data_IF_514495637410
#
_entry.id   IF_514495637410
#
_cell.length_a   1.000
_cell.length_b   1.000
_cell.length_c   1.000
_cell.angle_alpha   90.00
_cell.angle_beta   90.00
_cell.angle_gamma   90.00
#
_symmetry.space_group_name_H-M   'P 1'
#
loop_
_entity.id
_entity.type
_entity.pdbx_description
1 polymer ?
#
# COMPACT_ATOMS: atom_id res chain seq x y z
N UNK A 1 24.71 15.90 -49.59
CA UNK A 1 25.21 17.33 -49.46
C UNK A 1 24.28 18.46 -48.37
N UNK A 2 24.56 19.02 -48.00
CA UNK A 2 24.14 20.57 -47.59
C UNK A 2 22.49 20.02 -46.63
N UNK A 3 21.98 20.72 -44.85
CA UNK A 3 22.12 21.20 -43.94
C UNK A 3 22.28 22.81 -44.27
N UNK A 4 21.03 23.17 -42.99
CA UNK A 4 21.05 24.51 -42.29
C UNK A 4 19.87 24.66 -41.94
N UNK A 5 19.67 24.09 -40.29
CA UNK A 5 20.03 25.09 -39.45
C UNK A 5 19.58 25.93 -38.89
N UNK A 6 18.69 26.60 -37.54
CA UNK A 6 18.82 27.34 -37.20
C UNK A 6 18.10 28.94 -36.97
N UNK A 7 17.31 29.70 -36.39
CA UNK A 7 17.76 29.91 -35.12
C UNK A 7 16.07 30.54 -33.87
N UNK A 8 15.89 30.48 -33.36
CA UNK A 8 15.16 30.81 -31.66
C UNK A 8 15.05 31.56 -31.28
N UNK A 9 14.53 31.55 -29.61
CA UNK A 9 14.45 32.79 -28.72
C UNK A 9 12.66 33.77 -28.57
N UNK A 10 12.24 33.14 -27.60
CA UNK A 10 11.61 34.28 -27.06
C UNK A 10 10.98 34.01 -25.41
N UNK A 11 11.26 33.62 -24.55
CA UNK A 11 10.33 33.44 -22.89
C UNK A 11 11.23 34.78 -22.50
N UNK A 12 9.69 35.10 -21.80
CA UNK A 12 9.71 36.20 -21.31
C UNK A 12 9.03 36.18 -19.82
N UNK A 13 10.10 36.33 -18.72
CA UNK A 13 9.79 36.35 -17.09
C UNK A 13 10.20 37.88 -17.09
N UNK A 14 8.96 38.36 -16.24
CA UNK A 14 8.90 39.87 -15.63
C UNK A 14 9.16 39.51 -13.15
N UNK A 15 10.22 40.15 -13.33
CA UNK A 15 10.49 39.88 -11.88
C UNK A 15 10.14 41.69 -11.65
N UNK A 16 9.42 42.32 -10.59
CA UNK A 16 10.13 43.74 -10.32
C UNK A 16 9.81 43.90 -8.75
N UNK A 17 10.27 44.07 -7.76
CA UNK A 17 10.32 44.37 -6.38
C UNK A 17 9.56 45.80 -6.38
N UNK A 18 9.10 46.18 -5.67
CA UNK A 18 9.62 46.35 -3.94
C UNK A 18 9.24 47.72 -3.66
N UNK A 19 8.74 48.24 -2.55
CA UNK A 19 8.55 49.47 -1.81
C UNK A 19 7.40 50.59 -1.52
N UNK A 20 7.54 51.08 -0.60
CA UNK A 20 6.33 51.57 0.03
C UNK A 20 6.74 53.51 -0.60
N UNK A 21 5.26 53.86 -0.19
CA UNK A 21 5.51 55.36 0.44
C UNK A 21 4.04 55.36 0.99
N UNK A 22 3.93 56.51 2.04
CA UNK A 22 2.60 56.53 2.92
C UNK A 22 2.36 58.10 2.35
N UNK A 23 1.27 58.60 2.57
CA UNK A 23 0.64 60.35 3.04
C UNK A 23 -0.78 60.11 3.57
N UNK A 24 -1.08 60.51 4.52
CA UNK A 24 -1.96 61.18 5.07
C UNK A 24 -2.32 62.23 4.72
N UNK A 25 -3.66 63.29 4.39
CA UNK A 25 -4.45 63.88 4.68
C UNK A 25 -5.67 63.64 3.92
N UNK A 26 -7.13 64.59 4.96
CA UNK A 26 -8.45 63.93 4.73
C UNK A 26 -9.47 64.63 4.08
N UNK A 27 -10.43 63.98 3.24
CA UNK A 27 -11.61 65.10 3.38
C UNK A 27 -12.98 64.12 2.90
N UNK A 28 -14.04 64.14 3.64
CA UNK A 28 -15.19 63.72 3.12
C UNK A 28 -16.26 62.90 3.05
N UNK A 29 -17.09 62.73 3.81
CA UNK A 29 -18.60 61.82 4.04
C UNK A 29 -18.62 60.85 2.28
N UNK A 30 -18.81 59.71 3.22
CA UNK A 30 -19.66 58.63 2.20
C UNK A 30 -20.77 58.13 2.86
N UNK A 31 -21.58 58.62 2.07
CA UNK A 31 -23.40 57.79 2.43
C UNK A 31 -22.68 56.49 1.83
N UNK A 32 -23.29 55.37 2.18
CA UNK A 32 -22.84 54.22 1.42
C UNK A 32 -24.43 53.49 0.60
N UNK A 33 -23.55 54.26 -0.47
CA UNK A 33 -24.19 54.05 -2.59
C UNK A 33 -24.74 52.19 -1.77
N UNK A 34 -26.07 51.61 -2.06
CA UNK A 34 -26.32 50.73 -2.15
C UNK A 34 -26.22 49.78 -3.45
N UNK A 35 -25.43 48.65 -3.12
CA UNK A 35 -25.73 47.58 -3.96
C UNK A 35 -26.31 47.74 -5.11
N UNK A 36 -26.72 47.00 -5.83
CA UNK A 36 -28.18 46.89 -6.48
C UNK A 36 -28.04 45.13 -6.64
N UNK A 37 -29.17 45.25 -5.77
CA UNK A 37 -29.53 43.94 -5.29
C UNK A 37 -29.90 42.98 -6.60
N UNK A 38 -29.56 41.49 -6.63
CA UNK A 38 -30.02 40.90 -7.63
C UNK A 38 -30.89 40.24 -7.81
N UNK A 39 -31.22 40.54 -9.08
CA UNK A 39 -32.69 40.10 -9.71
C UNK A 39 -33.02 38.52 -9.34
N UNK A 40 -33.97 38.44 -8.02
CA UNK A 40 -34.35 37.28 -7.85
C UNK A 40 -34.83 36.26 -9.31
N UNK A 41 -34.61 35.33 -9.22
CA UNK A 41 -35.20 34.54 -10.44
C UNK A 41 -36.97 33.92 -10.02
N UNK A 42 -37.22 33.81 -10.92
CA UNK A 42 -38.16 32.97 -10.47
C UNK A 42 -38.54 32.25 -9.81
N UNK A 43 -37.97 30.96 -9.67
CA UNK A 43 -37.82 30.08 -9.10
C UNK A 43 -37.63 30.51 -7.22
N UNK A 44 -37.02 31.55 -6.86
CA UNK A 44 -37.18 31.99 -5.48
C UNK A 44 -37.92 33.09 -4.41
N UNK A 45 -39.52 33.22 -5.60
CA UNK A 45 -40.27 33.82 -5.65
C UNK A 45 -41.30 32.93 -5.33
N UNK A 46 -41.31 31.57 -5.94
CA UNK A 46 -42.26 30.54 -6.01
C UNK A 46 -41.70 29.54 -4.46
N UNK A 47 -40.41 29.86 -4.41
CA UNK A 47 -39.55 28.78 -2.85
C UNK A 47 -39.61 29.52 -1.41
N UNK A 48 -40.59 31.05 -1.98
CA UNK A 48 -40.69 32.11 -0.35
C UNK A 48 -41.97 31.07 -0.03
N UNK A 49 -41.93 31.01 1.87
CA UNK A 49 -42.99 30.36 2.11
C UNK A 49 -43.80 31.79 1.97
N UNK A 50 -44.91 31.98 1.49
CA UNK A 50 -46.00 33.30 1.39
C UNK A 50 -47.05 32.82 2.62
N UNK A 51 -46.36 32.43 3.82
CA UNK A 51 -47.08 31.96 4.65
C UNK A 51 -47.44 33.59 5.98
N UNK A 52 -46.93 34.51 5.15
CA UNK A 52 -47.26 35.96 5.64
C UNK A 52 -48.96 36.72 5.19
N UNK A 53 -49.22 36.39 3.95
CA UNK A 53 -50.15 37.01 3.66
C UNK A 53 -51.74 36.39 4.02
N UNK A 54 -51.82 35.17 4.38
CA UNK A 54 -52.78 34.86 4.48
C UNK A 54 -52.72 33.72 5.62
N UNK A 55 -54.07 34.50 5.72
CA UNK A 55 -54.56 33.81 8.34
C UNK A 55 -53.67 32.79 8.96
N UNK A 56 -54.12 32.66 10.06
CA UNK A 56 -53.91 32.02 11.24
C UNK A 56 -54.21 30.46 11.01
N UNK A 57 -53.69 29.71 10.03
CA UNK A 57 -54.09 28.32 9.55
C UNK A 57 -53.08 27.62 9.43
N UNK A 58 -52.88 26.06 10.26
CA UNK A 58 -51.71 25.62 10.48
C UNK A 58 -51.46 25.32 8.99
N UNK A 59 -49.87 24.92 9.08
CA UNK A 59 -49.66 25.19 7.56
C UNK A 59 -50.13 24.05 7.04
N UNK A 60 -50.93 23.86 5.80
CA UNK A 60 -51.14 22.75 5.45
C UNK A 60 -50.25 21.72 4.48
N UNK A 61 -49.70 20.57 5.00
CA UNK A 61 -49.30 19.50 4.12
C UNK A 61 -49.56 19.90 2.62
N UNK A 62 -48.47 20.36 1.39
CA UNK A 62 -49.12 20.44 0.54
C UNK A 62 -49.22 19.21 -0.28
N UNK A 63 -48.26 18.27 0.14
CA UNK A 63 -48.42 17.01 -0.47
C UNK A 63 -49.61 16.38 0.05
N UNK A 64 -49.99 16.06 1.14
CA UNK A 64 -51.76 15.72 1.59
C UNK A 64 -52.59 16.39 0.88
N UNK A 65 -52.62 17.96 0.04
CA UNK A 65 -53.15 18.72 -0.41
C UNK A 65 -53.44 18.46 -1.26
N UNK A 66 -52.33 18.23 -2.89
CA UNK A 66 -52.36 17.45 -3.82
C UNK A 66 -53.29 16.15 -3.78
N UNK A 67 -52.55 14.90 -2.65
CA UNK A 67 -53.28 13.88 -2.93
C UNK A 67 -54.63 13.43 -2.52
N UNK A 68 -55.45 14.60 -1.61
CA UNK A 68 -56.76 14.49 -1.07
C UNK A 68 -57.47 15.41 -2.63
N UNK A 69 -56.98 16.04 -3.37
CA UNK A 69 -57.88 16.83 -4.17
C UNK A 69 -57.61 15.62 -5.66
N UNK A 70 -56.59 15.21 -5.41
CA UNK A 70 -56.58 13.65 -6.73
C UNK A 70 -57.59 13.06 -6.42
N UNK A 71 -57.50 12.21 -5.15
CA UNK A 71 -59.03 11.75 -4.82
C UNK A 71 -59.83 12.03 -5.31
N UNK A 72 -60.38 13.64 -4.93
CA UNK A 72 -61.36 14.34 -4.91
C UNK A 72 -62.09 14.05 -6.15
N UNK A 73 -60.95 14.41 -7.24
CA UNK A 73 -61.45 14.19 -8.58
C UNK A 73 -61.63 12.67 -8.81
N UNK A 74 -61.46 11.60 -8.51
CA UNK A 74 -61.50 10.07 -8.40
C UNK A 74 -62.77 9.77 -8.46
N UNK A 75 -63.12 10.43 -6.92
CA UNK A 75 -64.22 10.02 -6.40
C UNK A 75 -65.73 10.66 -7.02
N UNK A 76 -65.40 12.20 -7.44
CA UNK A 76 -66.67 12.91 -8.47
C UNK A 76 -66.83 11.98 -9.58
N UNK A 77 -65.48 12.02 -10.65
CA UNK A 77 -65.55 12.11 -11.94
C UNK A 77 -65.77 10.54 -12.18
N UNK A 78 -65.13 9.49 -11.15
CA UNK A 78 -64.88 8.20 -11.95
C UNK A 78 -62.99 7.73 -11.56
N UNK A 79 -62.89 6.62 -11.37
CA UNK A 79 -61.64 6.24 -11.78
C UNK A 79 -61.11 5.86 -12.54
N UNK A 80 -61.70 5.15 -13.22
CA UNK A 80 -60.58 4.96 -14.85
C UNK A 80 -60.74 6.16 -15.69
N UNK A 81 -61.68 7.08 -16.00
CA UNK A 81 -61.82 8.30 -16.33
C UNK A 81 -60.47 9.39 -15.96
N UNK A 82 -60.60 9.44 -14.61
CA UNK A 82 -59.39 10.39 -14.20
C UNK A 82 -57.91 10.21 -14.61
N UNK A 83 -57.22 11.21 -15.11
CA UNK A 83 -55.92 11.21 -15.20
C UNK A 83 -54.85 10.87 -13.84
N UNK A 84 -53.85 9.76 -14.18
CA UNK A 84 -52.85 9.50 -13.13
C UNK A 84 -52.07 10.71 -12.56
N UNK A 85 -52.26 11.52 -12.15
CA UNK A 85 -51.87 12.87 -10.98
C UNK A 85 -51.03 12.08 -9.89
N UNK A 86 -49.55 13.20 -10.04
CA UNK A 86 -48.88 13.11 -8.94
C UNK A 86 -49.54 13.52 -7.33
N UNK A 87 -48.84 12.64 -6.64
CA UNK A 87 -48.97 12.76 -5.25
C UNK A 87 -48.32 13.50 -4.21
N UNK A 88 -47.22 14.80 -5.00
CA UNK A 88 -46.12 15.05 -4.10
C UNK A 88 -46.83 16.49 -4.24
N UNK A 89 -45.74 17.14 -4.02
CA UNK A 89 -45.64 18.90 -3.52
C UNK A 89 -45.16 19.06 -5.33
N UNK A 90 -45.64 20.07 -5.21
CA UNK A 90 -45.33 21.02 -6.65
C UNK A 90 -43.86 21.04 -7.21
N UNK A 91 -42.71 21.67 -5.81
CA UNK A 91 -41.81 21.44 -6.29
C UNK A 91 -41.25 20.05 -6.16
N UNK A 92 -41.79 19.00 -5.42
CA UNK A 92 -41.20 17.71 -5.69
C UNK A 92 -41.66 16.76 -7.50
N UNK A 93 -43.09 17.84 -7.89
CA UNK A 93 -43.04 17.05 -9.18
C UNK A 93 -42.30 17.75 -10.20
N UNK A 94 -42.28 19.06 -10.06
CA UNK A 94 -40.81 19.63 -10.91
C UNK A 94 -39.71 18.61 -10.88
N UNK A 95 -39.57 18.18 -9.76
CA UNK A 95 -37.72 17.62 -9.17
C UNK A 95 -37.92 16.25 -10.10
N UNK A 96 -38.75 15.66 -9.92
CA UNK A 96 -39.90 14.40 -10.96
C UNK A 96 -39.72 14.40 -12.09
N UNK A 97 -40.37 15.49 -12.92
CA UNK A 97 -40.10 15.63 -14.16
C UNK A 97 -38.62 16.19 -14.68
N UNK A 98 -38.39 17.20 -13.72
CA UNK A 98 -36.33 17.17 -14.09
C UNK A 98 -35.60 16.06 -14.44
N UNK A 99 -35.74 15.42 -13.16
CA UNK A 99 -34.96 13.90 -12.95
C UNK A 99 -35.46 12.78 -14.20
N UNK A 100 -36.56 12.58 -14.93
CA UNK A 100 -37.11 12.06 -15.58
C UNK A 100 -37.02 12.64 -17.00
N UNK A 101 -36.84 14.08 -17.07
CA UNK A 101 -36.46 14.89 -18.30
C UNK A 101 -37.92 14.39 -18.87
N UNK A 102 -38.50 14.74 -18.46
CA UNK A 102 -40.23 15.15 -18.95
C UNK A 102 -40.98 16.46 -18.66
N UNK A 103 -41.98 16.59 -19.50
CA UNK A 103 -42.67 18.17 -19.11
C UNK A 103 -43.25 17.57 -17.86
N UNK A 104 -43.83 18.56 -17.35
CA UNK A 104 -45.09 18.94 -16.24
C UNK A 104 -46.11 19.33 -16.99
N UNK A 105 -47.25 19.01 -16.90
CA UNK A 105 -48.49 19.51 -17.00
C UNK A 105 -49.00 19.26 -15.58
N UNK A 106 -49.57 20.99 -15.86
CA UNK A 106 -50.47 21.67 -14.27
C UNK A 106 -51.71 21.93 -14.42
N UNK A 107 -52.37 21.08 -13.89
CA UNK A 107 -53.39 21.17 -14.16
C UNK A 107 -54.27 21.79 -12.74
N UNK A 108 -54.48 23.34 -12.85
CA UNK A 108 -55.57 24.13 -11.44
C UNK A 108 -56.79 24.41 -11.83
N UNK A 109 -57.21 23.78 -10.46
CA UNK A 109 -58.62 23.37 -10.35
C UNK A 109 -59.83 24.55 -9.69
N UNK A 110 -60.86 25.31 -9.47
CA UNK A 110 -61.42 26.25 -8.87
C UNK A 110 -62.28 25.83 -8.56
N UNK A 111 -63.26 25.14 -7.43
CA UNK A 111 -64.15 24.84 -6.86
C UNK A 111 -65.19 25.54 -7.11
N UNK A 112 -65.32 27.08 -7.36
CA UNK A 112 -65.82 27.93 -7.28
C UNK A 112 -66.09 28.34 -8.76
N UNK A 113 -65.67 27.96 -9.83
CA UNK A 113 -66.04 28.63 -10.95
C UNK A 113 -67.50 27.72 -11.88
N UNK A 114 -67.99 28.22 -12.48
CA UNK A 114 -69.29 27.87 -13.20
C UNK A 114 -68.64 26.88 -13.84
N UNK A 115 -67.76 26.91 -14.99
CA UNK A 115 -67.51 25.77 -15.82
C UNK A 115 -66.41 24.85 -15.63
N UNK A 116 -66.32 24.71 -14.13
CA UNK A 116 -64.86 24.00 -13.67
C UNK A 116 -65.67 22.49 -13.77
N UNK A 117 -67.02 22.58 -13.37
CA UNK A 117 -67.64 20.99 -13.57
C UNK A 117 -67.42 20.36 -15.01
N UNK A 118 -68.08 21.39 -15.40
CA UNK A 118 -68.11 20.90 -17.17
C UNK A 118 -67.24 20.59 -17.66
N UNK A 119 -65.40 21.15 -17.64
CA UNK A 119 -64.49 20.92 -18.16
C UNK A 119 -64.02 19.68 -17.70
N UNK A 120 -63.99 19.51 -16.48
CA UNK A 120 -63.78 18.20 -16.12
C UNK A 120 -64.47 16.92 -16.79
N UNK A 121 -65.68 17.31 -17.06
CA UNK A 121 -66.23 16.07 -17.53
C UNK A 121 -66.31 15.72 -18.94
N UNK A 122 -65.73 16.96 -19.85
CA UNK A 122 -65.90 16.92 -21.47
C UNK A 122 -64.32 17.10 -21.54
N UNK A 123 -63.43 17.32 -20.62
CA UNK A 123 -62.40 17.48 -21.06
C UNK A 123 -61.69 16.79 -20.27
N UNK A 124 -60.98 16.84 -18.67
CA UNK A 124 -59.85 16.30 -18.29
C UNK A 124 -60.59 15.16 -17.30
N UNK A 125 -61.60 14.76 -17.39
CA UNK A 125 -61.57 13.31 -16.46
C UNK A 125 -62.80 12.58 -17.34
N UNK A 126 -61.57 12.03 -19.32
CA UNK A 126 -62.36 11.54 -19.71
C UNK A 126 -61.63 10.26 -20.35
N UNK A 127 -61.82 9.08 -20.57
CA UNK A 127 -61.44 7.78 -20.86
C UNK A 127 -60.26 8.64 -22.20
N UNK A 128 -60.66 9.31 -23.10
CA UNK A 128 -59.90 9.82 -23.88
C UNK A 128 -58.26 10.54 -23.45
N UNK A 129 -58.66 11.48 -22.24
CA UNK A 129 -57.48 12.34 -21.42
C UNK A 129 -57.18 11.20 -20.35
N UNK A 130 -57.49 10.62 -20.14
CA UNK A 130 -57.04 9.89 -18.92
C UNK A 130 -56.23 8.52 -19.92
N UNK A 131 -56.25 8.02 -21.17
CA UNK A 131 -55.14 7.18 -21.52
C UNK A 131 -54.59 7.86 -22.08
N UNK A 132 -54.42 9.34 -22.65
CA UNK A 132 -53.53 9.96 -23.03
C UNK A 132 -52.21 9.63 -22.16
N UNK A 133 -52.39 10.38 -20.85
CA UNK A 133 -51.51 11.09 -19.76
C UNK A 133 -51.22 10.14 -19.56
N UNK A 134 -51.91 8.98 -19.13
CA UNK A 134 -51.28 7.62 -17.95
C UNK A 134 -50.10 6.92 -18.90
N UNK A 135 -50.67 6.41 -20.69
CA UNK A 135 -49.78 5.93 -21.61
C UNK A 135 -48.59 7.05 -22.14
N UNK A 136 -48.58 8.71 -21.63
CA UNK A 136 -47.35 9.45 -22.34
C UNK A 136 -46.33 9.23 -21.51
N UNK A 137 -45.20 8.96 -22.11
CA UNK A 137 -43.67 8.61 -21.73
C UNK A 137 -43.18 10.02 -20.92
N UNK A 138 -43.62 11.24 -22.62
CA UNK A 138 -42.97 12.59 -22.38
C UNK A 138 -43.58 13.41 -21.32
N UNK A 139 -44.77 12.95 -20.26
CA UNK A 139 -45.53 14.26 -19.51
C UNK A 139 -45.39 13.19 -18.34
N UNK A 140 -45.12 14.36 -17.41
CA UNK A 140 -45.84 13.84 -16.16
C UNK A 140 -47.03 14.84 -15.69
N UNK A 141 -47.87 14.33 -14.82
CA UNK A 141 -49.12 15.09 -14.64
C UNK A 141 -49.38 15.59 -13.17
N UNK A 142 -49.12 16.63 -12.86
CA UNK A 142 -49.57 17.17 -11.33
C UNK A 142 -50.97 18.00 -11.14
N UNK A 143 -51.70 17.93 -10.14
CA UNK A 143 -53.17 18.82 -10.02
C UNK A 143 -53.44 19.47 -8.63
N UNK A 144 -53.89 20.91 -8.87
CA UNK A 144 -53.95 21.78 -7.51
C UNK A 144 -55.38 22.35 -7.18
N UNK A 145 -56.05 22.64 -6.26
CA UNK A 145 -57.06 23.40 -6.02
C UNK A 145 -56.27 24.50 -5.76
N UNK A 146 -57.03 25.68 -6.29
CA UNK A 146 -56.28 27.19 -5.69
C UNK A 146 -56.91 27.15 -4.64
N UNK A 147 -58.20 26.72 -3.68
CA UNK A 147 -58.33 26.40 -2.20
C UNK A 147 -57.26 26.57 -1.01
N UNK A 148 -56.41 26.02 -1.88
CA UNK A 148 -55.40 25.16 -0.83
C UNK A 148 -54.18 26.52 -1.04
N UNK A 149 -53.00 26.61 -0.28
CA UNK A 149 -52.12 27.28 -0.13
C UNK A 149 -51.37 27.03 -1.22
N UNK A 150 -50.98 25.76 -1.70
CA UNK A 150 -49.75 25.68 -3.01
C UNK A 150 -50.42 25.78 -4.10
N UNK A 151 -51.84 25.35 -4.27
CA UNK A 151 -52.55 25.64 -5.70
C UNK A 151 -52.46 26.93 -5.95
N UNK A 152 -53.09 27.81 -5.14
CA UNK A 152 -52.83 28.98 -5.00
C UNK A 152 -51.50 29.45 -5.84
N UNK A 153 -50.69 29.32 -4.79
CA UNK A 153 -48.91 29.78 -4.93
C UNK A 153 -49.06 29.55 -6.24
N UNK A 154 -48.98 28.42 -7.24
CA UNK A 154 -49.06 27.91 -8.23
C UNK A 154 -49.48 28.80 -9.50
N UNK A 155 -50.90 29.09 -8.68
CA UNK A 155 -51.38 30.04 -10.00
C UNK A 155 -50.95 31.24 -9.83
N UNK A 156 -50.64 31.74 -8.85
CA UNK A 156 -49.98 33.39 -9.10
C UNK A 156 -48.62 33.05 -10.00
N UNK A 157 -47.87 32.09 -9.28
CA UNK A 157 -46.18 31.97 -10.19
C UNK A 157 -46.75 31.58 -12.04
N UNK A 158 -47.79 31.19 -12.16
CA UNK A 158 -48.12 30.64 -13.58
C UNK A 158 -49.00 31.76 -14.01
N UNK A 159 -48.84 32.84 -13.64
CA UNK A 159 -50.07 33.97 -14.04
C UNK A 159 -51.42 33.21 -14.56
N UNK A 160 -52.05 32.38 -13.68
CA UNK A 160 -53.47 31.88 -14.16
C UNK A 160 -54.42 32.88 -13.46
N UNK A 161 -55.29 33.61 -14.96
CA UNK A 161 -56.15 35.23 -14.95
C UNK A 161 -57.63 34.00 -14.67
N UNK A 162 -58.13 33.22 -15.56
CA UNK A 162 -59.09 32.15 -15.35
C UNK A 162 -59.20 30.63 -15.26
N UNK A 163 -59.84 30.13 -14.58
CA UNK A 163 -60.06 29.02 -14.72
C UNK A 163 -61.14 28.18 -15.62
N UNK A 164 -60.77 26.95 -16.44
CA UNK A 164 -60.19 26.03 -15.45
C UNK A 164 -58.83 26.44 -16.66
N UNK A 165 -57.47 25.77 -15.66
CA UNK A 165 -55.94 26.36 -16.42
C UNK A 165 -55.34 24.69 -16.37
N UNK A 166 -54.97 24.87 -17.59
CA UNK A 166 -53.93 24.01 -17.94
C UNK A 166 -52.38 24.56 -18.22
N UNK A 167 -51.15 24.40 -17.98
CA UNK A 167 -50.02 24.38 -18.10
C UNK A 167 -49.19 23.59 -18.74
N UNK A 168 -48.42 23.47 -20.05
CA UNK A 168 -47.69 22.57 -19.73
C UNK A 168 -46.02 23.25 -19.30
N UNK A 169 -45.18 22.51 -18.73
CA UNK A 169 -43.95 22.86 -18.47
C UNK A 169 -42.76 22.54 -18.59
N UNK A 170 -41.43 23.05 -19.13
CA UNK A 170 -40.36 22.23 -19.72
C UNK A 170 -39.33 22.90 -17.89
N UNK A 171 -39.31 21.55 -17.37
CA UNK A 171 -38.34 21.49 -16.29
C UNK A 171 -36.96 21.09 -16.70
N UNK A 172 -36.32 22.08 -16.67
CA UNK A 172 -34.29 21.91 -16.98
C UNK A 172 -34.12 22.41 -15.94
N UNK A 173 -32.13 22.36 -16.07
CA UNK A 173 -31.11 22.54 -14.91
C UNK A 173 -31.47 23.82 -14.40
N UNK A 174 -32.27 24.90 -15.60
CA UNK A 174 -31.91 26.25 -14.69
C UNK A 174 -32.96 26.95 -14.33
N UNK A 175 -34.44 26.15 -14.38
CA UNK A 175 -35.30 26.92 -14.22
C UNK A 175 -36.74 26.32 -14.44
N UNK A 176 -37.80 26.87 -14.76
CA UNK A 176 -39.24 26.13 -14.67
C UNK A 176 -39.95 27.11 -15.77
N UNK A 177 -39.98 26.53 -17.20
CA UNK A 177 -40.20 27.47 -18.72
C UNK A 177 -41.76 26.93 -18.87
N UNK A 178 -43.00 27.80 -18.56
CA UNK A 178 -44.12 27.65 -19.54
C UNK A 178 -43.50 27.66 -20.78
N UNK A 179 -44.16 26.35 -21.56
CA UNK A 179 -44.10 25.87 -23.08
C UNK A 179 -45.56 26.54 -23.38
N UNK A 180 -46.48 26.09 -22.43
CA UNK A 180 -48.16 26.17 -23.29
C UNK A 180 -49.00 26.25 -22.21
N UNK A 181 -50.42 27.39 -22.39
CA UNK A 181 -51.04 27.80 -21.12
C UNK A 181 -52.42 27.29 -22.35
N UNK A 182 -53.29 26.82 -21.09
CA UNK A 182 -54.84 26.19 -22.21
C UNK A 182 -55.38 26.60 -20.59
N UNK A 183 -56.33 28.27 -21.64
CA UNK A 183 -57.48 28.81 -20.51
C UNK A 183 -58.42 28.76 -21.02
N UNK A 184 -59.18 27.87 -22.27
CA UNK A 184 -60.34 28.14 -22.88
C UNK A 184 -60.60 26.69 -22.20
N UNK A 185 -62.31 26.61 -22.60
CA UNK A 185 -62.85 25.53 -22.14
C UNK A 185 -63.19 24.66 -23.29
N UNK A 186 -62.16 23.49 -23.89
CA UNK A 186 -61.62 22.95 -25.17
C UNK A 186 -62.10 21.71 -25.01
N UNK A 187 -62.82 20.64 -25.62
CA UNK A 187 -63.15 19.08 -25.87
C UNK A 187 -61.52 18.46 -25.39
N UNK A 188 -61.66 17.07 -25.21
CA UNK A 188 -60.31 16.74 -24.54
C UNK A 188 -59.23 16.70 -25.96
N UNK A 189 -60.06 16.39 -27.16
CA UNK A 189 -59.00 16.48 -28.42
C UNK A 189 -58.46 17.07 -28.67
N UNK A 190 -58.83 18.83 -28.62
CA UNK A 190 -58.12 19.97 -28.95
C UNK A 190 -57.13 19.75 -27.97
N UNK A 191 -57.19 19.91 -26.37
CA UNK A 191 -56.74 19.81 -25.81
C UNK A 191 -55.20 18.75 -25.48
N UNK A 192 -55.28 17.56 -26.57
CA UNK A 192 -54.32 16.61 -26.69
C UNK A 192 -53.60 17.25 -27.72
N UNK A 193 -54.24 17.51 -29.18
CA UNK A 193 -53.97 18.07 -30.21
C UNK A 193 -52.45 19.14 -29.94
N UNK A 194 -52.88 20.27 -29.39
CA UNK A 194 -51.97 21.35 -28.57
C UNK A 194 -51.07 21.06 -27.70
N UNK A 195 -51.46 20.06 -26.58
CA UNK A 195 -50.31 19.47 -26.16
C UNK A 195 -49.30 18.61 -26.91
N UNK A 196 -49.29 17.96 -27.90
CA UNK A 196 -48.91 17.50 -28.34
C UNK A 196 -47.84 18.42 -29.57
N UNK A 197 -48.60 19.61 -30.06
CA UNK A 197 -48.09 20.27 -31.25
C UNK A 197 -47.02 21.06 -29.86
N UNK A 198 -47.27 21.04 -28.74
CA UNK A 198 -46.45 22.02 -27.76
C UNK A 198 -45.36 21.19 -27.15
N UNK A 199 -45.71 19.84 -27.35
CA UNK A 199 -43.88 18.66 -26.92
C UNK A 199 -43.45 18.54 -27.99
N UNK A 200 -44.14 18.63 -29.35
CA UNK A 200 -42.98 18.32 -30.82
C UNK A 200 -42.09 19.76 -30.66
N UNK A 201 -42.98 20.46 -30.72
CA UNK A 201 -42.36 22.20 -30.63
C UNK A 201 -41.23 22.16 -29.30
N UNK A 202 -41.32 21.49 -28.62
CA UNK A 202 -40.19 22.19 -27.27
C UNK A 202 -39.56 20.83 -27.36
N UNK A 203 -39.49 19.29 -27.99
CA UNK A 203 -38.87 17.99 -27.62
C UNK A 203 -36.90 18.16 -27.21
N UNK A 204 -36.94 19.23 -28.28
CA UNK A 204 -35.20 19.35 -28.55
C UNK A 204 -35.09 20.00 -27.24
N UNK A 205 -35.28 21.02 -26.23
CA UNK A 205 -34.95 21.11 -24.92
C UNK A 205 -34.56 19.79 -24.37
N UNK A 206 -35.72 18.87 -24.26
CA UNK A 206 -35.41 17.75 -23.20
C UNK A 206 -34.43 16.90 -24.00
N UNK A 207 -34.52 16.65 -25.37
CA UNK A 207 -33.22 15.91 -25.45
C UNK A 207 -32.19 16.53 -25.48
N UNK A 208 -31.54 17.74 -25.30
CA UNK A 208 -30.48 18.07 -24.76
C UNK A 208 -30.15 18.17 -23.50
N UNK A 209 -31.27 18.51 -22.46
CA UNK A 209 -31.06 18.06 -21.44
C UNK A 209 -30.76 16.88 -21.07
N UNK A 210 -31.18 15.83 -21.89
CA UNK A 210 -31.27 14.33 -21.62
C UNK A 210 -29.63 14.07 -21.89
N UNK A 211 -28.92 14.64 -23.16
CA UNK A 211 -27.86 14.75 -23.78
C UNK A 211 -26.88 15.16 -22.71
N UNK A 212 -26.59 16.08 -22.37
CA UNK A 212 -26.25 16.97 -21.25
C UNK A 212 -26.42 15.82 -19.96
N UNK A 213 -27.21 15.62 -19.36
CA UNK A 213 -26.95 14.34 -18.75
C UNK A 213 -26.54 13.19 -18.64
N UNK A 214 -26.40 12.54 -19.48
CA UNK A 214 -25.90 11.36 -19.86
C UNK A 214 -24.20 11.64 -20.17
N UNK A 215 -24.02 12.70 -21.12
CA UNK A 215 -22.33 13.24 -20.93
C UNK A 215 -21.72 13.26 -19.00
N UNK A 216 -22.80 14.18 -18.39
CA UNK A 216 -22.24 14.28 -17.21
C UNK A 216 -21.77 12.94 -16.57
N UNK A 217 -22.85 11.83 -16.28
CA UNK A 217 -23.21 10.97 -16.09
C UNK A 217 -21.74 9.64 -16.09
N UNK A 218 -21.03 9.51 -17.69
CA UNK A 218 -20.37 8.96 -18.34
C UNK A 218 -18.90 9.72 -18.07
N UNK A 219 -19.03 10.59 -17.73
CA UNK A 219 -18.03 11.57 -17.41
C UNK A 219 -17.39 11.24 -15.94
N UNK A 220 -18.55 11.62 -15.17
CA UNK A 220 -18.54 10.56 -13.67
C UNK A 220 -17.65 9.38 -13.67
N UNK A 221 -18.59 8.47 -14.03
CA UNK A 221 -18.13 7.14 -14.19
C UNK A 221 -16.55 6.97 -14.98
N UNK A 222 -15.90 7.89 -15.38
CA UNK A 222 -14.46 7.43 -16.19
C UNK A 222 -13.62 8.25 -15.10
N UNK A 223 -14.15 9.07 -14.55
CA UNK A 223 -13.23 9.40 -13.25
C UNK A 223 -12.93 8.56 -12.21
N UNK A 224 -14.56 8.23 -12.09
CA UNK A 224 -14.19 7.19 -11.03
C UNK A 224 -13.15 5.75 -11.16
N UNK A 225 -13.55 5.29 -12.68
CA UNK A 225 -12.48 4.29 -12.88
C UNK A 225 -11.05 4.66 -13.20
N UNK A 226 -11.03 5.74 -13.71
CA UNK A 226 -9.50 6.75 -13.39
C UNK A 226 -8.78 6.33 -11.87
N UNK A 227 -9.49 6.67 -11.05
CA UNK A 227 -9.13 6.91 -9.70
C UNK A 227 -8.83 5.79 -9.09
N UNK A 228 -9.86 4.39 -9.25
CA UNK A 228 -9.67 3.04 -8.71
C UNK A 228 -8.23 2.57 -9.66
N UNK A 229 -8.04 2.92 -10.76
CA UNK A 229 -7.09 2.16 -11.77
C UNK A 229 -5.44 2.91 -11.06
N UNK A 230 -6.08 3.94 -10.51
CA UNK A 230 -4.84 5.28 -10.23
C UNK A 230 -4.35 4.67 -8.86
N UNK A 231 -5.05 4.19 -7.55
CA UNK A 231 -4.94 3.98 -6.42
C UNK A 231 -4.64 2.13 -6.79
N UNK A 232 -5.01 1.44 -7.39
CA UNK A 232 -4.28 0.20 -7.77
C UNK A 232 -2.86 -0.03 -7.96
N UNK A 233 -2.49 0.98 -8.77
CA UNK A 233 -1.18 1.00 -9.51
C UNK A 233 -0.44 1.67 -7.94
N UNK A 234 -0.83 2.72 -7.31
CA UNK A 234 -0.04 3.00 -6.85
C UNK A 234 0.00 2.09 -5.07
N UNK A 235 -0.34 0.89 -5.51
CA UNK A 235 -0.85 0.32 -3.90
C UNK A 235 0.40 -0.64 -4.86
N UNK A 236 0.21 -1.37 -6.31
CA UNK A 236 1.19 -2.02 -6.32
C UNK A 236 2.58 -1.95 -6.60
N UNK A 237 2.72 -0.73 -6.64
CA UNK A 237 4.70 0.17 -6.31
C UNK A 237 4.47 0.11 -5.30
N UNK A 238 3.72 0.55 -3.98
CA UNK A 238 4.05 0.47 -2.52
C UNK A 238 4.31 -0.99 -1.90
N UNK A 239 3.79 -1.94 -2.63
CA UNK A 239 4.08 -3.51 -2.59
C UNK A 239 5.61 -3.45 -3.01
N UNK A 240 5.77 -3.56 -4.04
CA UNK A 240 7.21 -3.36 -4.90
C UNK A 240 8.21 -2.95 -3.77
N UNK A 241 8.05 -1.70 -3.47
CA UNK A 241 9.08 -0.88 -2.50
C UNK A 241 8.99 -1.90 -1.54
N UNK A 242 8.08 -2.23 -1.05
CA UNK A 242 7.69 -3.08 0.86
C UNK A 242 8.85 -4.18 0.42
N UNK A 243 8.40 -5.06 -0.41
CA UNK A 243 9.04 -6.10 -1.01
C UNK A 243 10.67 -6.31 -0.96
N UNK A 244 10.46 -5.14 -1.89
CA UNK A 244 12.58 -4.67 -2.50
C UNK A 244 13.50 -4.19 -1.12
N UNK A 245 12.57 -3.62 -0.14
CA UNK A 245 12.54 -3.49 0.85
C UNK A 245 13.42 -4.61 2.23
N UNK A 246 12.04 -5.64 2.35
CA UNK A 246 12.13 -6.96 3.26
C UNK A 246 13.28 -7.71 2.16
N UNK A 247 13.63 -7.75 1.22
CA UNK A 247 14.44 -8.81 0.21
C UNK A 247 15.84 -8.26 0.99
N UNK A 248 15.92 -6.91 0.65
CA UNK A 248 17.50 -6.04 0.81
C UNK A 248 18.09 -6.12 2.62
N UNK A 249 16.91 -6.03 3.33
CA UNK A 249 16.90 -6.62 4.78
C UNK A 249 17.15 -8.05 5.15
N UNK A 250 16.93 -9.08 4.57
CA UNK A 250 16.86 -10.55 4.39
C UNK A 250 18.49 -10.49 3.81
N UNK A 251 19.01 -10.31 2.92
CA UNK A 251 19.55 -10.26 2.08
C UNK A 251 21.55 -9.59 3.37
N UNK A 252 21.15 -8.97 3.70
CA UNK A 252 22.31 -8.12 4.81
C UNK A 252 22.07 -9.19 5.88
N UNK A 253 21.03 -9.55 6.53
CA UNK A 253 21.27 -10.36 7.70
C UNK A 253 21.99 -11.44 7.24
N UNK A 254 21.53 -12.22 5.78
CA UNK A 254 22.72 -13.44 5.72
C UNK A 254 24.03 -12.88 5.34
N UNK A 255 24.53 -11.77 4.65
CA UNK A 255 25.61 -11.15 4.76
C UNK A 255 26.30 -11.18 6.19
N UNK A 256 25.90 -10.68 7.49
CA UNK A 256 26.12 -10.77 8.34
C UNK A 256 26.35 -12.02 9.16
N UNK A 257 25.38 -12.84 8.48
CA UNK A 257 25.13 -13.82 9.29
C UNK A 257 26.73 -14.61 8.95
N UNK A 258 26.64 -14.59 7.58
CA UNK A 258 27.86 -15.60 6.52
C UNK A 258 29.64 -14.96 7.13
N UNK A 259 29.70 -13.44 7.47
CA UNK A 259 30.75 -13.05 7.84
C UNK A 259 30.84 -13.41 9.09
N UNK A 260 30.51 -13.38 9.74
CA UNK A 260 30.40 -14.52 11.30
C UNK A 260 30.51 -15.42 11.48
N UNK A 261 30.01 -16.08 11.03
CA UNK A 261 30.43 -17.32 11.23
C UNK A 261 31.75 -17.63 10.26
N UNK A 262 32.35 -17.20 9.46
CA UNK A 262 33.45 -16.73 8.96
C UNK A 262 34.43 -16.70 9.37
N UNK A 263 33.99 -15.59 10.32
CA UNK A 263 35.05 -15.14 11.32
C UNK A 263 34.97 -16.38 12.57
N UNK A 264 34.33 -16.82 13.05
CA UNK A 264 34.47 -17.78 14.20
C UNK A 264 35.15 -18.94 13.57
N UNK A 265 35.09 -19.44 12.37
CA UNK A 265 35.47 -20.23 11.65
C UNK A 265 36.96 -20.24 11.70
N UNK A 266 37.75 -18.78 11.01
CA UNK A 266 39.33 -18.32 10.87
C UNK A 266 39.58 -18.55 12.95
N UNK A 267 39.09 -17.62 13.52
CA UNK A 267 39.07 -17.76 14.97
C UNK A 267 39.49 -19.01 15.17
N UNK A 268 38.54 -20.09 15.17
CA UNK A 268 38.98 -21.64 15.28
C UNK A 268 40.32 -21.98 15.09
N UNK A 269 40.00 -21.43 13.85
CA UNK A 269 41.71 -22.22 13.09
C UNK A 269 43.03 -21.68 13.51
N UNK A 270 42.73 -20.55 13.89
CA UNK A 270 44.02 -19.74 14.35
C UNK A 270 44.37 -20.28 15.85
N UNK A 271 43.35 -20.82 16.72
CA UNK A 271 43.55 -21.35 17.87
C UNK A 271 43.97 -22.51 17.90
N UNK A 272 43.82 -23.39 16.83
CA UNK A 272 44.24 -24.91 16.43
C UNK A 272 45.48 -24.65 16.22
N UNK A 273 46.00 -23.96 15.48
CA UNK A 273 47.88 -23.28 14.72
C UNK A 273 48.43 -22.91 15.93
N UNK A 274 47.80 -21.74 16.42
CA UNK A 274 48.23 -21.41 17.99
C UNK A 274 48.91 -22.24 18.87
N UNK A 275 47.98 -23.17 18.91
CA UNK A 275 47.92 -24.38 19.81
C UNK A 275 48.90 -25.46 19.32
N UNK A 276 49.05 -26.24 18.27
CA UNK A 276 49.88 -26.46 17.39
C UNK A 276 51.23 -26.26 17.58
N UNK A 277 51.88 -24.75 17.51
CA UNK A 277 52.79 -24.29 17.26
C UNK A 277 53.43 -24.22 19.04
N UNK A 278 52.49 -23.98 19.61
CA UNK A 278 53.16 -24.13 21.23
C UNK A 278 53.51 -25.45 21.12
N UNK A 279 52.44 -26.45 21.19
CA UNK A 279 52.87 -28.38 21.16
C UNK A 279 54.11 -28.31 20.93
N UNK A 280 54.77 -27.83 19.65
CA UNK A 280 55.90 -28.25 18.67
C UNK A 280 57.08 -27.58 19.30
N UNK A 281 57.22 -26.40 19.93
CA UNK A 281 57.47 -25.52 20.56
C UNK A 281 58.07 -25.97 21.60
N UNK A 282 57.25 -26.87 22.41
CA UNK A 282 57.24 -27.23 23.95
C UNK A 282 58.46 -28.43 23.34
N UNK A 283 57.73 -29.30 22.37
CA UNK A 283 58.67 -30.44 22.47
C UNK A 283 59.79 -30.20 21.96
N UNK A 284 60.59 -29.41 20.86
CA UNK A 284 61.76 -28.64 20.89
C UNK A 284 62.48 -28.65 22.14
N UNK A 285 62.16 -27.62 22.94
CA UNK A 285 62.63 -27.15 24.13
C UNK A 285 63.16 -28.83 24.64
N UNK A 286 62.13 -29.62 25.01
CA UNK A 286 62.26 -30.73 25.46
C UNK A 286 63.26 -31.56 25.11
N UNK A 287 63.37 -31.91 23.80
CA UNK A 287 64.70 -32.47 22.97
C UNK A 287 66.34 -31.29 23.77
N UNK A 288 66.14 -30.35 23.70
CA UNK A 288 66.77 -29.10 23.84
C UNK A 288 67.62 -29.57 25.59
N UNK A 289 66.62 -29.46 25.87
CA UNK A 289 67.33 -29.93 27.39
C UNK A 289 67.74 -31.16 27.86
N UNK A 290 67.18 -32.29 26.38
CA UNK A 290 67.47 -33.64 26.78
C UNK A 290 68.97 -33.58 25.92
N UNK A 291 69.62 -32.55 24.70
CA UNK A 291 70.61 -32.60 24.55
C UNK A 291 71.44 -31.67 25.12
N UNK A 292 71.32 -30.81 25.87
CA UNK A 292 72.38 -29.92 27.44
C UNK A 292 72.76 -31.15 27.94
N UNK A 293 72.11 -32.21 28.27
CA UNK A 293 72.39 -33.44 29.34
C UNK A 293 73.45 -34.38 29.04
N UNK A 294 73.38 -34.63 27.29
CA UNK A 294 73.90 -35.98 26.99
C UNK A 294 74.95 -35.14 26.58
N UNK A 295 75.54 -33.70 26.65
CA UNK A 295 76.39 -33.07 25.98
C UNK A 295 78.07 -33.14 26.71
N UNK A 296 77.66 -33.44 27.96
CA UNK A 296 78.67 -33.70 28.98
C UNK A 296 79.32 -35.20 28.79
N UNK A 297 79.08 -35.84 27.13
CA UNK A 297 79.82 -37.55 27.11
C UNK A 297 81.20 -37.70 26.99
N UNK A 298 81.76 -38.82 26.96
CA UNK A 298 82.38 -38.91 26.83
C UNK A 298 83.15 -39.24 25.39
N UNK A 299 84.48 -38.41 24.67
CA UNK A 299 84.42 -38.14 23.93
C UNK A 299 85.10 -39.36 22.90
N UNK A 300 85.70 -40.29 23.77
CA UNK A 300 86.77 -41.28 23.42
C UNK A 300 86.43 -42.95 23.97
N UNK A 301 86.43 -43.83 23.36
CA UNK A 301 86.27 -45.37 23.56
C UNK A 301 87.41 -45.71 24.66
N UNK A 302 88.70 -45.12 24.51
CA UNK A 302 89.84 -45.53 25.58
C UNK A 302 90.11 -44.14 26.18
N UNK A 303 89.63 -44.11 27.51
CA UNK A 303 89.96 -43.19 28.45
C UNK A 303 91.10 -42.65 28.53
N UNK A 304 92.17 -41.38 28.14
CA UNK A 304 93.37 -40.90 28.88
C UNK A 304 94.13 -41.60 29.60
N UNK A 305 95.43 -42.21 29.01
CA UNK A 305 96.11 -42.44 30.52
C UNK A 305 96.53 -42.21 31.89
N UNK A 306 95.49 -42.42 33.08
CA UNK A 306 95.41 -42.11 33.94
C UNK A 306 94.00 -41.65 34.48
N UNK A 307 92.92 -41.87 33.49
CA UNK A 307 91.60 -41.50 33.76
C UNK A 307 90.81 -42.51 34.88
N UNK A 308 90.30 -42.31 35.80
CA UNK A 308 89.23 -42.69 36.67
C UNK A 308 87.96 -43.22 36.28
N UNK A 309 87.77 -42.85 34.68
CA UNK A 309 86.52 -43.74 34.19
C UNK A 309 86.36 -44.72 33.48
N UNK A 310 85.45 -45.86 33.05
CA UNK A 310 85.30 -46.84 32.54
C UNK A 310 84.08 -46.06 31.15
N UNK A 311 84.31 -46.30 29.95
CA UNK A 311 83.72 -46.59 29.26
C UNK A 311 83.09 -47.66 28.56
N UNK A 312 81.56 -47.27 28.50
CA UNK A 312 81.27 -48.65 27.46
C UNK A 312 79.72 -47.79 26.24
N UNK A 313 80.35 -48.62 25.20
CA UNK A 313 80.01 -48.36 23.77
C UNK A 313 78.48 -49.27 23.47
N UNK A 314 77.36 -48.87 23.35
CA UNK A 314 75.94 -49.23 22.77
C UNK A 314 75.48 -49.11 21.56
N UNK A 315 74.99 -50.03 21.15
CA UNK A 315 74.98 -49.89 19.45
C UNK A 315 73.16 -50.54 19.72
N UNK A 316 72.39 -49.25 18.77
CA UNK A 316 70.90 -49.24 19.20
C UNK A 316 71.12 -50.18 17.48
N UNK A 317 70.22 -50.89 17.32
CA UNK A 317 69.59 -51.51 16.45
C UNK A 317 67.90 -51.31 15.97
N UNK A 318 67.81 -50.19 15.18
CA UNK A 318 66.22 -49.85 14.93
C UNK A 318 66.05 -50.69 13.90
N UNK A 319 64.00 -50.61 13.74
CA UNK A 319 64.01 -52.11 12.99
C UNK A 319 63.61 -51.44 11.98
N UNK A 320 63.75 -50.09 11.15
CA UNK A 320 64.34 -49.35 9.51
C UNK A 320 65.54 -50.42 9.24
N UNK A 321 66.43 -50.78 10.16
CA UNK A 321 67.78 -51.22 9.47
C UNK A 321 68.80 -50.35 10.11
N UNK A 322 68.46 -48.84 10.24
CA UNK A 322 69.44 -48.23 10.91
C UNK A 322 70.26 -48.63 12.08
N UNK A 323 71.52 -48.06 12.12
CA UNK A 323 72.21 -48.75 13.43
C UNK A 323 72.65 -46.79 14.16
N UNK A 324 72.24 -47.17 15.25
CA UNK A 324 72.88 -46.03 16.58
C UNK A 324 73.93 -46.36 17.08
N UNK A 325 74.94 -46.22 17.29
CA UNK A 325 75.86 -46.05 18.31
C UNK A 325 76.58 -45.15 19.03
N UNK A 326 76.82 -45.24 19.96
CA UNK A 326 77.09 -43.82 20.85
C UNK A 326 78.30 -44.58 22.39
N UNK A 327 78.70 -43.15 22.85
CA UNK A 327 80.16 -43.84 24.19
C UNK A 327 79.59 -43.35 24.97
N UNK A 328 79.33 -43.89 26.13
CA UNK A 328 78.52 -43.11 27.61
C UNK A 328 79.52 -43.76 28.61
N UNK A 329 79.46 -42.86 29.91
CA UNK A 329 80.14 -43.82 30.72
C UNK A 329 79.28 -44.91 31.34
N UNK A 330 80.20 -45.71 32.04
CA UNK A 330 79.93 -46.73 32.56
C UNK A 330 78.85 -46.39 33.90
N UNK A 331 79.06 -45.05 34.69
CA UNK A 331 78.23 -44.69 35.75
C UNK A 331 77.17 -43.92 34.79
N UNK A 332 76.69 -43.74 33.91
CA UNK A 332 75.51 -43.41 33.05
C UNK A 332 74.39 -43.89 33.44
N UNK A 333 72.88 -43.37 33.35
CA UNK A 333 71.63 -44.34 33.76
C UNK A 333 71.14 -44.31 32.50
N UNK A 334 70.15 -45.51 32.73
CA UNK A 334 69.38 -45.82 31.28
C UNK A 334 68.78 -44.53 30.70
N UNK A 335 68.34 -43.60 31.39
CA UNK A 335 67.77 -42.49 31.37
C UNK A 335 68.61 -41.65 30.42
N UNK A 336 69.53 -41.56 30.42
CA UNK A 336 70.70 -40.66 29.99
C UNK A 336 70.94 -41.40 28.47
N UNK A 337 70.58 -42.59 28.27
CA UNK A 337 69.95 -43.56 26.91
C UNK A 337 69.17 -43.27 26.21
N UNK A 338 68.29 -43.35 26.66
CA UNK A 338 66.75 -42.33 25.98
C UNK A 338 66.91 -41.03 26.02
N UNK A 339 67.40 -40.47 26.56
CA UNK A 339 67.75 -38.65 26.24
C UNK A 339 68.42 -38.89 24.84
N UNK A 340 69.23 -39.60 24.73
CA UNK A 340 70.21 -39.97 23.63
C UNK A 340 69.47 -40.29 22.23
N UNK A 341 68.56 -40.92 22.61
CA UNK A 341 67.60 -42.10 21.70
C UNK A 341 66.89 -40.97 21.02
N UNK A 342 66.17 -39.88 22.29
CA UNK A 342 65.20 -39.06 22.06
C UNK A 342 65.52 -37.59 20.79
N UNK A 343 67.29 -37.84 21.22
CA UNK A 343 67.46 -36.75 20.55
C UNK A 343 68.09 -37.13 18.95
N UNK A 344 68.54 -38.17 18.77
CA UNK A 344 69.01 -39.13 17.67
C UNK A 344 67.44 -38.85 16.80
N UNK A 345 66.57 -39.65 17.38
CA UNK A 345 65.19 -39.72 16.54
C UNK A 345 64.77 -37.80 16.67
N UNK A 346 64.66 -37.00 17.25
CA UNK A 346 64.54 -36.11 17.05
C UNK A 346 65.42 -35.14 15.64
N UNK A 347 67.15 -35.43 15.39
CA UNK A 347 67.75 -35.12 14.79
C UNK A 347 68.15 -35.68 13.42
N UNK A 348 67.42 -37.19 13.20
CA UNK A 348 66.54 -38.19 12.24
C UNK A 348 65.81 -37.41 11.56
N UNK A 349 64.86 -37.15 11.76
CA UNK A 349 63.14 -36.84 11.84
C UNK A 349 62.71 -38.58 12.16
N UNK A 350 63.07 -38.85 12.80
CA UNK A 350 62.36 -40.46 13.40
C UNK A 350 61.25 -40.17 14.03
N UNK A 351 59.88 -40.32 13.86
CA UNK A 351 58.52 -39.67 14.46
C UNK A 351 58.53 -40.95 14.90
N UNK A 352 58.97 -41.51 15.48
CA UNK A 352 58.69 -42.92 17.20
C UNK A 352 58.94 -41.97 18.15
N UNK A 353 57.69 -41.60 18.61
CA UNK A 353 57.33 -41.17 20.29
C UNK A 353 57.47 -42.31 21.31
N UNK A 354 57.21 -43.63 21.04
CA UNK A 354 56.86 -44.46 22.12
C UNK A 354 57.99 -45.69 21.33
N UNK A 355 58.83 -46.15 22.21
CA UNK A 355 59.68 -47.00 22.31
C UNK A 355 59.90 -47.82 23.31
N UNK A 356 60.63 -49.07 23.49
CA UNK A 356 61.05 -49.59 24.61
C UNK A 356 62.18 -50.17 24.41
N UNK A 357 63.41 -50.22 24.85
CA UNK A 357 64.62 -50.67 25.61
C UNK A 357 64.91 -52.12 25.78
N UNK A 358 65.27 -53.00 24.99
CA UNK A 358 65.50 -54.60 25.64
C UNK A 358 66.74 -54.99 25.00
N UNK A 359 67.44 -56.15 25.71
CA UNK A 359 68.62 -56.17 25.33
C UNK A 359 68.63 -57.78 24.14
N UNK A 360 69.66 -57.82 23.69
CA UNK A 360 69.21 -59.11 22.99
C UNK A 360 69.47 -60.74 23.23
N UNK A 361 70.79 -61.03 23.90
CA UNK A 361 70.81 -62.12 25.32
C UNK A 361 71.38 -61.82 26.01
N UNK A 362 70.65 -62.32 27.67
CA UNK A 362 69.48 -62.63 27.78
C UNK A 362 69.00 -61.85 27.74
N UNK A 363 67.47 -61.78 27.31
CA UNK A 363 66.54 -60.99 26.53
C UNK A 363 66.14 -60.17 28.15
N UNK A 364 66.47 -59.09 27.98
CA UNK A 364 65.51 -58.30 29.65
C UNK A 364 65.38 -56.94 28.89
N UNK A 365 64.48 -56.39 28.86
CA UNK A 365 63.16 -55.19 29.30
C UNK A 365 63.40 -53.80 30.20
N UNK A 366 63.49 -53.06 29.56
CA UNK A 366 63.86 -51.79 30.49
C UNK A 366 62.86 -51.05 30.04
N UNK A 367 61.42 -51.15 31.13
CA UNK A 367 60.48 -49.83 31.20
C UNK A 367 60.95 -48.93 32.30
N UNK A 368 59.89 -47.68 32.04
CA UNK A 368 59.81 -46.78 32.54
C UNK A 368 60.51 -46.90 34.07
N UNK A 369 60.31 -47.87 34.75
CA UNK A 369 60.41 -48.47 36.26
C UNK A 369 61.75 -48.32 36.20
N UNK A 370 62.33 -48.46 35.30
CA UNK A 370 64.59 -48.76 35.62
C UNK A 370 65.37 -47.75 35.15
N UNK A 371 64.60 -46.92 34.81
CA UNK A 371 65.39 -45.57 34.34
C UNK A 371 66.48 -45.51 35.14
N UNK A 372 66.58 -45.56 36.17
CA UNK A 372 67.93 -45.02 37.23
C UNK A 372 69.17 -46.27 37.45
N UNK A 373 68.97 -47.43 36.70
CA UNK A 373 69.51 -48.02 36.55
C UNK A 373 71.28 -48.15 36.00
N UNK A 374 71.94 -47.79 36.11
CA UNK A 374 73.86 -47.59 35.55
C UNK A 374 73.75 -48.50 34.85
N UNK A 375 74.21 -48.35 33.96
CA UNK A 375 75.18 -49.14 32.92
C UNK A 375 76.14 -50.08 33.03
N UNK A 376 77.10 -49.82 34.54
CA UNK A 376 77.63 -50.43 35.35
C UNK A 376 76.79 -52.21 35.78
N UNK A 377 75.74 -51.74 36.29
CA UNK A 377 74.94 -52.77 36.29
C UNK A 377 74.17 -53.33 35.47
N UNK A 378 74.04 -53.07 34.67
CA UNK A 378 72.91 -53.62 33.25
C UNK A 378 73.80 -53.97 32.03
N UNK A 379 75.22 -53.74 32.08
CA UNK A 379 76.14 -54.46 31.18
C UNK A 379 77.31 -55.37 31.77
N UNK A 380 76.97 -56.55 31.97
CA UNK A 380 78.06 -57.08 31.35
C UNK A 380 78.66 -58.09 30.09
N UNK A 381 77.34 -58.00 29.23
CA UNK A 381 78.10 -58.74 27.80
C UNK A 381 77.75 -57.73 26.55
N UNK A 382 77.68 -57.89 25.32
CA UNK A 382 77.60 -57.08 24.43
C UNK A 382 75.92 -56.80 24.16
N UNK A 383 75.20 -55.38 24.47
CA UNK A 383 74.03 -55.37 24.32
C UNK A 383 73.81 -54.99 22.95
N UNK A 384 73.35 -55.45 22.04
CA UNK A 384 72.77 -54.90 20.52
C UNK A 384 71.04 -54.40 21.53
N UNK A 385 70.40 -53.40 20.97
CA UNK A 385 68.97 -52.72 21.68
C UNK A 385 68.58 -52.93 20.53
N UNK A 386 67.41 -53.74 20.25
CA UNK A 386 66.25 -53.73 19.60
C UNK A 386 65.32 -52.92 19.96
N UNK A 387 64.90 -51.77 18.82
CA UNK A 387 63.38 -51.35 19.73
C UNK A 387 62.65 -51.98 19.31
N UNK A 388 61.37 -52.55 20.14
CA UNK A 388 60.47 -52.70 19.40
C UNK A 388 59.06 -51.44 19.91
N UNK A 389 57.94 -51.52 18.57
CA UNK A 389 57.03 -50.27 18.95
C UNK A 389 56.44 -50.57 20.01
#
# INVERSE_FOLDING_TARGET
MAVGTTDTNGLRRRHVQGENQANDTPRADSTPRRAPRPQKGFVELLMSPLSFVLGDGEPEDPQAAARNFAHSLRRRYGEDVTPRFEHTSFRDAVSTARTASKFLLVFLHSNIHDDADTFCRKAMCTERMSAYLNNSDCIVSWAGCVQHAEGFGVSLSLGCATFPFLALLSCVSRGVNVVEKITANLPADEIIEKLNAAVDRNNQILATARHIRQQRTEAQILREQQDQEYQESLAADRRREQEAREQAERDEKERLQKEEEQRRVEEEKQRQEEEKTRREEAYKAEIEAKRARIADGPKSRTPPPGADYKTAVIKFHLHNGTRLDHIFYAHDTLKTVRDFIDVEFFDREISIRNYELATNFPKKVYGPELLDVTLTDAVRCFIEFLLRR
#
